data_IF_211890342152
#
_entry.id   IF_211890342152
#
_cell.length_a   1.000
_cell.length_b   1.000
_cell.length_c   1.000
_cell.angle_alpha   90.00
_cell.angle_beta   90.00
_cell.angle_gamma   90.00
#
_symmetry.space_group_name_H-M   'P 1'
#
loop_
_entity.id
_entity.type
_entity.pdbx_description
1 polymer ?
#
# COMPACT_ATOMS: atom_id res chain seq x y z
N UNK A 1 18.74 11.25 19.50
CA UNK A 1 17.81 10.54 18.42
C UNK A 1 18.77 10.73 16.55
N UNK A 2 19.72 10.36 16.53
CA UNK A 2 20.67 9.71 15.21
C UNK A 2 19.70 10.25 14.34
N UNK A 3 19.70 10.98 13.26
CA UNK A 3 19.11 10.97 12.11
C UNK A 3 19.50 9.55 11.20
N UNK A 4 18.13 9.30 10.63
CA UNK A 4 18.28 8.29 9.86
C UNK A 4 18.73 8.25 9.27
N UNK A 5 20.09 7.89 8.76
CA UNK A 5 21.05 7.66 7.88
C UNK A 5 20.55 7.31 5.91
N UNK A 6 19.73 7.21 6.30
CA UNK A 6 18.77 6.17 5.09
C UNK A 6 17.15 6.86 4.45
N UNK A 7 17.09 7.71 5.26
CA UNK A 7 15.82 8.22 4.83
C UNK A 7 15.17 9.14 3.56
N UNK A 8 14.54 9.04 2.55
CA UNK A 8 14.25 9.57 1.27
C UNK A 8 12.82 10.24 2.11
N UNK A 9 13.07 11.60 2.16
CA UNK A 9 11.80 12.29 2.49
C UNK A 9 10.72 12.09 1.66
N UNK A 10 10.63 12.20 0.53
CA UNK A 10 10.14 12.69 -0.83
C UNK A 10 9.30 11.48 -1.11
N UNK A 11 9.70 10.52 -0.38
CA UNK A 11 8.97 8.58 0.05
C UNK A 11 7.25 9.05 0.83
N UNK A 12 7.63 10.05 1.45
CA UNK A 12 6.77 10.09 2.48
C UNK A 12 5.41 10.56 1.69
N UNK A 13 5.27 11.65 1.26
CA UNK A 13 4.47 12.10 0.12
C UNK A 13 3.54 11.53 -0.91
N UNK A 14 4.71 10.29 -1.63
CA UNK A 14 4.04 9.56 -2.19
C UNK A 14 3.25 8.58 -1.76
N UNK A 15 3.93 7.97 -0.42
CA UNK A 15 3.05 6.81 0.57
C UNK A 15 1.66 7.66 1.23
N UNK A 16 1.92 8.68 0.78
CA UNK A 16 0.93 9.01 1.39
C UNK A 16 -0.85 9.54 0.30
N UNK A 17 -0.21 9.53 -0.79
CA UNK A 17 -0.73 9.48 -1.78
C UNK A 17 -1.65 8.43 -1.98
N UNK A 18 -0.63 7.37 -2.21
CA UNK A 18 -1.04 5.95 -2.30
C UNK A 18 -2.07 5.19 -1.53
N UNK A 19 -1.95 5.30 -0.22
CA UNK A 19 -2.83 5.44 0.42
C UNK A 19 -4.10 5.97 0.65
N UNK A 20 -3.75 7.14 0.60
CA UNK A 20 -5.26 8.00 0.45
C UNK A 20 -6.11 7.86 -1.13
N UNK A 21 -5.26 7.17 -1.96
CA UNK A 21 -6.37 7.23 -3.06
C UNK A 21 -6.86 5.51 -2.77
N UNK A 22 -5.94 4.59 -2.34
CA UNK A 22 -6.47 3.36 -1.82
C UNK A 22 -7.72 3.44 -0.72
N UNK A 23 -7.97 4.02 0.18
CA UNK A 23 -8.39 4.74 1.52
C UNK A 23 -9.92 5.50 0.41
N UNK A 24 -9.77 6.05 -0.63
CA UNK A 24 -10.42 6.69 -1.50
C UNK A 24 -11.57 5.90 -2.04
N UNK A 25 -10.89 4.60 -3.21
CA UNK A 25 -11.37 3.70 -3.51
C UNK A 25 -12.55 2.83 -2.23
N UNK A 26 -11.98 2.27 -1.12
CA UNK A 26 -12.57 1.74 -0.24
C UNK A 26 -14.12 2.75 0.20
N UNK A 27 -14.12 3.90 0.27
CA UNK A 27 -15.01 4.58 0.60
C UNK A 27 -15.94 4.87 -0.64
N UNK A 28 -15.49 5.10 -1.96
CA UNK A 28 -15.95 4.93 -3.09
C UNK A 28 -16.61 3.74 -2.84
N UNK A 29 -16.34 2.62 -2.53
CA UNK A 29 -17.71 1.28 -3.32
C UNK A 29 -18.61 1.75 -1.84
N UNK A 30 -18.57 2.30 -0.83
CA UNK A 30 -19.82 2.81 -0.13
C UNK A 30 -20.47 3.62 -0.38
N UNK A 31 -20.16 4.86 -1.16
CA UNK A 31 -20.92 6.03 -1.31
C UNK A 31 -21.13 6.15 -2.99
N UNK A 32 -20.61 5.63 -3.32
CA UNK A 32 -20.62 5.54 -5.23
C UNK A 32 -20.51 7.03 -5.51
N UNK A 33 -19.87 8.11 -4.73
CA UNK A 33 -19.66 9.55 -5.20
C UNK A 33 -18.82 9.44 -6.39
N UNK A 34 -19.32 10.14 -7.12
CA UNK A 34 -18.18 10.61 -8.72
C UNK A 34 -17.75 11.55 -8.09
N UNK A 35 -16.19 11.82 -8.16
CA UNK A 35 -15.64 12.89 -7.98
C UNK A 35 -15.24 13.70 -9.40
N UNK A 36 -15.88 15.29 -9.55
CA UNK A 36 -15.89 15.97 -10.51
C UNK A 36 -15.27 17.05 -9.78
N UNK A 37 -14.17 17.72 -10.74
CA UNK A 37 -13.66 19.15 -10.92
C UNK A 37 -14.58 19.87 -11.84
N UNK A 38 -15.11 20.60 -11.28
CA UNK A 38 -15.80 21.71 -12.09
C UNK A 38 -15.26 22.84 -11.46
N UNK A 39 -15.39 23.60 -12.92
CA UNK A 39 -14.75 25.31 -12.85
C UNK A 39 -15.45 26.15 -13.79
N UNK A 40 -16.52 26.31 -13.21
CA UNK A 40 -17.59 26.74 -14.28
C UNK A 40 -17.31 28.16 -14.99
N UNK A 41 -16.59 29.16 -14.83
CA UNK A 41 -15.85 30.09 -15.54
C UNK A 41 -15.07 29.78 -16.76
N UNK A 42 -14.04 28.25 -16.54
CA UNK A 42 -13.48 27.93 -17.67
C UNK A 42 -14.39 26.62 -18.81
N UNK A 43 -15.42 26.88 -17.99
CA UNK A 43 -16.43 25.16 -18.88
C UNK A 43 -15.21 24.16 -18.56
N UNK A 44 -15.13 24.03 -17.27
CA UNK A 44 -13.70 22.62 -17.19
C UNK A 44 -14.84 22.00 -16.48
N UNK A 45 -15.29 20.16 -16.61
CA UNK A 45 -15.97 19.23 -16.39
C UNK A 45 -15.11 18.01 -16.44
N UNK A 46 -14.28 17.65 -15.51
CA UNK A 46 -13.66 16.71 -15.37
C UNK A 46 -13.92 15.77 -13.96
N UNK A 47 -14.59 14.71 -14.93
CA UNK A 47 -14.82 13.25 -14.11
C UNK A 47 -13.28 12.64 -13.45
N UNK A 48 -13.43 12.29 -11.86
CA UNK A 48 -12.21 11.24 -11.67
C UNK A 48 -12.44 10.33 -11.13
N UNK A 49 -13.82 9.99 -11.70
CA UNK A 49 -14.75 8.24 -11.57
C UNK A 49 -13.50 7.47 -11.78
N UNK A 50 -12.49 7.28 -12.99
CA UNK A 50 -11.80 6.78 -13.25
C UNK A 50 -10.38 6.09 -12.36
N UNK A 51 -9.96 7.47 -11.48
CA UNK A 51 -8.75 7.28 -10.46
C UNK A 51 -9.51 6.23 -9.55
N UNK A 52 -10.59 6.98 -8.55
CA UNK A 52 -11.26 6.29 -7.73
C UNK A 52 -11.69 5.32 -7.74
N UNK A 53 -12.18 4.58 -8.86
CA UNK A 53 -12.44 3.42 -9.42
C UNK A 53 -11.24 2.24 -9.69
N UNK A 54 -10.38 2.53 -9.91
CA UNK A 54 -9.05 1.73 -10.36
C UNK A 54 -7.90 2.37 -8.93
N UNK A 55 -8.45 2.86 -8.02
CA UNK A 55 -7.46 3.37 -6.68
C UNK A 55 -6.71 2.10 -5.83
N UNK A 56 -7.32 0.94 -5.96
CA UNK A 56 -7.19 -0.66 -5.66
C UNK A 56 -5.61 -0.69 -5.96
N UNK A 57 -5.21 -0.23 -7.55
CA UNK A 57 -3.78 -0.50 -8.02
C UNK A 57 -2.85 0.00 -7.57
N UNK A 58 -3.12 1.06 -6.84
CA UNK A 58 -1.85 2.10 -5.92
C UNK A 58 -1.49 0.91 -4.66
N UNK A 59 -2.44 -0.26 -4.78
CA UNK A 59 -1.31 -1.08 -3.86
C UNK A 59 -0.01 -1.72 -4.33
N UNK A 60 -0.57 -1.96 -5.31
CA UNK A 60 0.90 -2.33 -6.12
C UNK A 60 2.30 -1.04 -5.80
N UNK A 61 2.00 -0.29 -5.81
CA UNK A 61 2.87 1.18 -5.86
C UNK A 61 3.26 0.80 -3.98
N UNK A 62 2.83 0.20 -3.24
CA UNK A 62 2.94 0.47 -1.46
C UNK A 62 3.87 -0.46 -1.54
N UNK A 63 3.68 -2.09 -2.11
CA UNK A 63 4.07 -2.97 -1.71
C UNK A 63 6.01 -2.79 -2.77
N UNK A 64 5.65 -2.28 -4.05
CA UNK A 64 7.08 -1.83 -4.79
C UNK A 64 7.60 -0.79 -3.61
N UNK A 65 7.56 0.05 -2.99
CA UNK A 65 7.89 1.16 -2.20
C UNK A 65 8.31 0.32 -0.92
N UNK A 66 7.39 -0.67 -0.31
CA UNK A 66 8.09 -1.44 0.85
C UNK A 66 9.36 -2.35 0.42
N UNK A 67 9.41 -3.20 -0.79
CA UNK A 67 10.71 -3.78 -1.05
C UNK A 67 11.86 -2.94 -1.40
N UNK A 68 11.22 -1.67 -1.90
CA UNK A 68 12.95 -0.99 -2.06
C UNK A 68 13.46 -0.46 -1.29
N UNK A 69 12.69 0.41 -0.03
CA UNK A 69 13.01 0.50 0.86
C UNK A 69 13.65 -0.24 2.39
N UNK A 70 13.20 -1.35 1.97
CA UNK A 70 13.85 -2.68 2.73
C UNK A 70 14.55 -3.42 2.38
N UNK A 71 15.09 -2.94 0.94
CA UNK A 71 16.50 -3.67 -0.06
C UNK A 71 17.80 -2.63 0.45
N UNK A 72 16.82 -1.64 0.81
CA UNK A 72 18.40 -0.50 0.37
C UNK A 72 19.81 -0.71 1.43
N UNK A 73 19.31 -1.01 2.73
CA UNK A 73 20.10 -1.05 3.78
C UNK A 73 20.71 -2.11 3.48
N UNK A 74 20.68 -3.43 2.67
CA UNK A 74 21.07 -4.52 1.72
C UNK A 74 22.15 -3.95 1.29
N UNK A 75 21.70 -3.10 0.03
CA UNK A 75 22.60 -2.60 -1.28
C UNK A 75 23.66 -2.21 -0.23
N UNK A 76 23.09 -0.63 0.32
CA UNK A 76 24.77 -0.30 1.23
C UNK A 76 25.44 -0.80 1.42
N UNK A 77 24.80 -1.64 2.77
CA UNK A 77 26.23 -3.03 3.49
C UNK A 77 26.55 -3.78 1.95
N UNK A 78 26.50 -4.04 0.91
CA UNK A 78 27.06 -4.45 -0.07
C UNK A 78 28.59 -3.51 -0.35
N UNK A 79 28.27 -2.26 -0.49
CA UNK A 79 28.33 -1.48 -1.51
C UNK A 79 29.98 -0.76 -0.53
N UNK A 80 29.26 -0.73 1.15
CA UNK A 80 30.48 -0.28 2.11
C UNK A 80 30.89 -1.61 2.46
N UNK A 81 30.85 -2.63 1.92
CA UNK A 81 31.70 -3.64 2.83
C UNK A 81 31.38 -3.82 4.27
N UNK A 82 30.13 -3.52 4.42
CA UNK A 82 29.56 -3.85 6.29
C UNK A 82 28.75 -4.86 6.38
N UNK A 83 28.58 -5.99 7.25
CA UNK A 83 27.90 -6.71 7.46
C UNK A 83 26.52 -6.39 7.22
N UNK A 84 26.21 -7.63 6.46
CA UNK A 84 24.76 -7.68 6.23
C UNK A 84 23.75 -7.48 7.24
N UNK A 85 22.41 -6.80 6.62
CA UNK A 85 21.29 -6.54 8.12
C UNK A 85 21.06 -8.05 8.58
N UNK A 86 21.55 -7.88 10.27
CA UNK A 86 20.86 -8.95 10.80
C UNK A 86 19.23 -10.26 10.49
N UNK A 87 18.81 -11.32 10.09
CA UNK A 87 17.85 -10.91 10.27
C UNK A 87 16.84 -11.20 11.15
N UNK A 88 17.33 -11.74 12.45
CA UNK A 88 16.32 -11.73 13.69
C UNK A 88 16.32 -10.04 14.11
N UNK A 89 17.23 -9.03 13.77
CA UNK A 89 16.82 -7.90 13.88
C UNK A 89 15.88 -7.27 13.14
N UNK A 90 15.49 -7.65 11.72
CA UNK A 90 14.92 -7.28 10.40
C UNK A 90 13.42 -8.01 10.65
N UNK A 91 13.03 -8.79 11.58
CA UNK A 91 11.95 -9.60 11.54
C UNK A 91 11.51 -8.78 12.97
N UNK A 92 12.53 -8.07 13.95
CA UNK A 92 11.64 -8.12 15.27
C UNK A 92 11.71 -6.62 14.91
N UNK A 93 12.21 -5.90 14.31
CA UNK A 93 11.84 -4.50 13.44
C UNK A 93 9.97 -4.24 12.75
N UNK A 94 9.93 -5.07 11.97
CA UNK A 94 8.75 -5.35 11.46
C UNK A 94 7.63 -5.71 12.47
N UNK A 95 7.46 -6.87 13.23
CA UNK A 95 6.62 -7.17 14.23
C UNK A 95 6.69 -5.97 15.11
N UNK A 96 7.22 -5.37 15.72
CA UNK A 96 7.40 -4.31 16.49
C UNK A 96 6.48 -2.70 15.81
N UNK A 97 6.49 -3.13 14.27
CA UNK A 97 6.42 -1.86 13.93
C UNK A 97 4.20 -2.44 13.47
N UNK A 98 4.35 -3.78 13.49
CA UNK A 98 2.83 -4.19 12.58
C UNK A 98 2.06 -4.27 13.86
N UNK A 99 2.54 -5.45 14.19
CA UNK A 99 1.65 -6.21 15.50
C UNK A 99 0.55 -5.40 16.39
N UNK A 100 1.58 -4.50 17.02
CA UNK A 100 0.52 -3.47 18.28
C UNK A 100 -0.73 -3.31 17.74
N UNK A 101 -0.48 -2.39 16.37
CA UNK A 101 -1.56 -1.66 15.63
C UNK A 101 -2.63 -2.46 15.13
N UNK A 102 -2.09 -3.64 14.68
CA UNK A 102 -2.76 -4.46 13.91
C UNK A 102 -3.74 -5.74 14.44
N UNK A 103 -3.15 -5.93 15.73
CA UNK A 103 -3.85 -7.05 16.25
C UNK A 103 -4.99 -5.69 17.32
N UNK A 104 -4.54 -4.70 17.31
CA UNK A 104 -5.47 -3.96 18.25
C UNK A 104 -6.79 -3.58 17.30
N UNK A 105 -6.68 -3.45 16.27
CA UNK A 105 -8.04 -3.31 15.44
C UNK A 105 -8.81 -4.30 14.75
N UNK A 106 -7.62 -5.35 14.57
CA UNK A 106 -8.68 -6.84 14.63
C UNK A 106 -9.47 -7.09 15.93
N UNK A 107 -8.88 -6.58 16.80
CA UNK A 107 -9.38 -7.16 18.50
C UNK A 107 -10.69 -5.91 18.99
N UNK A 108 -10.25 -4.75 18.23
CA UNK A 108 -11.41 -3.66 18.50
C UNK A 108 -12.60 -3.83 17.25
N UNK A 109 -12.40 -4.26 16.49
CA UNK A 109 -13.32 -4.71 15.31
C UNK A 109 -14.28 -5.91 15.89
N UNK A 110 -13.40 -6.71 16.01
CA UNK A 110 -14.42 -8.20 17.00
C UNK A 110 -15.01 -7.55 17.53
N UNK A 111 -14.47 -6.78 18.93
CA UNK A 111 -15.12 -6.58 20.19
C UNK A 111 -16.61 -5.48 19.82
N UNK A 112 -16.48 -4.54 18.86
CA UNK A 112 -16.90 -2.85 19.22
C UNK A 112 -18.00 -3.89 18.00
N UNK A 113 -17.69 -4.69 16.80
CA UNK A 113 -18.28 -4.29 15.81
C UNK A 113 -19.05 -5.67 15.17
N UNK A 114 -17.81 -6.75 15.34
CA UNK A 114 -18.50 -8.08 15.01
C UNK A 114 -19.37 -8.62 15.73
N UNK A 115 -18.95 -8.87 17.32
CA UNK A 115 -19.48 -9.48 17.89
C UNK A 115 -21.16 -9.14 18.26
N UNK A 116 -21.19 -7.30 18.73
CA UNK A 116 -22.46 -6.79 18.83
C UNK A 116 -23.35 -6.84 17.67
N UNK A 117 -23.20 -7.12 16.28
CA UNK A 117 -24.05 -7.02 15.15
C UNK A 117 -23.75 -8.66 14.71
N UNK A 118 -23.75 -9.42 15.40
CA UNK A 118 -23.77 -11.29 15.24
C UNK A 118 -23.39 -11.70 13.68
N UNK A 119 -22.69 -10.86 13.11
CA UNK A 119 -21.98 -11.04 12.47
C UNK A 119 -21.27 -12.45 11.87
N UNK A 120 -20.80 -13.43 12.66
CA UNK A 120 -20.74 -14.17 12.42
C UNK A 120 -21.34 -15.82 12.19
N UNK A 121 -21.46 -16.99 11.50
CA UNK A 121 -22.75 -17.38 11.11
C UNK A 121 -22.37 -19.02 11.66
N UNK A 122 -21.25 -18.99 12.79
CA UNK A 122 -21.28 -20.25 13.64
C UNK A 122 -19.82 -19.86 14.08
N UNK A 123 -19.29 -21.07 15.88
CA UNK A 123 -18.75 -20.27 16.46
C UNK A 123 -17.31 -21.09 15.85
N UNK A 124 -17.29 -21.98 14.96
CA UNK A 124 -15.95 -22.45 14.54
C UNK A 124 -15.45 -21.27 13.11
N UNK A 125 -16.61 -20.78 12.89
CA UNK A 125 -15.92 -19.98 11.70
C UNK A 125 -15.08 -18.49 12.43
N UNK A 126 -15.53 -18.37 13.68
CA UNK A 126 -15.26 -17.00 14.10
C UNK A 126 -13.92 -17.16 14.91
N UNK A 127 -13.72 -18.53 15.18
CA UNK A 127 -12.06 -18.99 15.72
C UNK A 127 -11.23 -19.28 14.82
N UNK A 128 -11.72 -19.86 13.63
CA UNK A 128 -11.00 -20.18 12.57
C UNK A 128 -10.45 -18.55 12.03
N UNK A 129 -11.60 -17.44 11.17
CA UNK A 129 -11.38 -16.41 11.24
C UNK A 129 -10.30 -15.55 12.19
N UNK A 130 -10.47 -15.54 13.39
CA UNK A 130 -9.27 -14.67 14.18
C UNK A 130 -8.00 -15.47 13.99
N UNK A 131 -8.16 -17.09 14.02
CA UNK A 131 -6.74 -17.24 13.81
C UNK A 131 -6.09 -16.91 12.72
N UNK A 132 -6.51 -16.95 11.73
CA UNK A 132 -6.06 -16.85 10.26
C UNK A 132 -5.27 -15.35 10.32
N UNK A 133 -6.58 -14.34 10.61
CA UNK A 133 -6.32 -13.25 10.83
C UNK A 133 -4.95 -12.96 11.65
N UNK A 134 -4.61 -13.65 12.97
CA UNK A 134 -3.28 -13.28 13.62
C UNK A 134 -2.54 -14.02 13.38
N UNK A 135 -2.67 -14.88 12.27
CA UNK A 135 -1.33 -15.81 11.52
C UNK A 135 -0.83 -15.30 10.35
N UNK A 136 -1.79 -14.00 9.57
CA UNK A 136 -1.47 -13.73 8.51
C UNK A 136 -1.67 -14.61 7.37
N UNK A 137 -2.56 -15.72 7.64
CA UNK A 137 -3.22 -16.62 6.41
C UNK A 137 -4.41 -16.86 6.40
N UNK A 138 -5.37 -15.47 6.72
CA UNK A 138 -6.30 -15.74 5.85
C UNK A 138 -6.58 -15.93 4.49
N UNK A 139 -5.77 -15.07 3.55
CA UNK A 139 -5.76 -14.53 2.44
C UNK A 139 -6.08 -16.37 1.67
N UNK A 140 -5.55 -17.82 2.30
CA UNK A 140 -5.28 -18.79 1.49
C UNK A 140 -6.68 -19.49 1.74
N UNK A 141 -7.39 -19.30 2.39
CA UNK A 141 -8.63 -19.97 2.68
C UNK A 141 -10.17 -18.99 2.09
N UNK A 142 -11.04 -19.17 1.34
CA UNK A 142 -12.03 -18.70 0.81
C UNK A 142 -12.99 -17.90 1.83
N UNK A 143 -13.35 -19.03 3.06
CA UNK A 143 -14.54 -18.19 3.88
C UNK A 143 -13.72 -16.70 4.21
N UNK A 144 -12.60 -17.47 5.51
CA UNK A 144 -11.70 -16.67 5.85
C UNK A 144 -11.37 -14.53 4.59
N UNK A 145 -11.16 -15.31 3.68
CA UNK A 145 -10.74 -14.18 2.51
C UNK A 145 -11.92 -13.27 2.47
N UNK A 146 -12.99 -13.72 1.96
CA UNK A 146 -14.10 -13.20 0.86
C UNK A 146 -15.18 -12.80 2.08
N UNK A 147 -15.49 -13.75 3.09
CA UNK A 147 -16.74 -13.62 3.57
C UNK A 147 -16.62 -12.97 5.11
N UNK A 148 -15.32 -13.14 5.12
CA UNK A 148 -14.85 -12.22 6.89
C UNK A 148 -15.05 -10.90 7.42
N UNK A 149 -15.77 -11.05 8.72
CA UNK A 149 -16.42 -9.26 8.98
C UNK A 149 -14.87 -8.63 9.72
N UNK A 150 -14.01 -9.84 9.66
CA UNK A 150 -12.52 -8.66 10.31
C UNK A 150 -11.56 -8.00 9.05
N UNK A 151 -12.29 -8.68 7.82
CA UNK A 151 -10.72 -8.81 6.87
C UNK A 151 -10.85 -7.22 6.12
N UNK A 152 -12.11 -6.22 5.57
CA UNK A 152 -11.46 -5.16 5.04
C UNK A 152 -10.18 -5.24 3.98
N UNK A 153 -9.14 -4.07 4.20
CA UNK A 153 -8.10 -3.81 3.86
C UNK A 153 -7.18 -4.68 4.30
N UNK A 154 -6.89 -5.66 5.16
CA UNK A 154 -5.98 -6.14 5.78
C UNK A 154 -5.47 -7.25 5.06
N UNK A 155 -5.85 -7.65 3.94
CA UNK A 155 -4.99 -8.54 3.02
C UNK A 155 -3.91 -8.40 2.66
N UNK A 156 -3.45 -6.91 2.40
CA UNK A 156 -2.07 -6.04 1.88
C UNK A 156 -1.62 -6.27 2.76
N UNK A 157 -2.01 -5.92 4.46
CA UNK A 157 -0.32 -6.09 5.31
C UNK A 157 -0.31 -7.82 5.58
N UNK A 158 -1.21 -8.47 5.13
CA UNK A 158 -0.97 -10.23 5.23
C UNK A 158 0.07 -10.56 4.37
N UNK A 159 0.12 -10.05 2.72
CA UNK A 159 0.95 -10.58 1.75
C UNK A 159 2.27 -9.65 2.24
N UNK A 160 2.60 -8.33 3.05
CA UNK A 160 3.43 -8.27 3.15
C UNK A 160 3.91 -8.59 4.48
N UNK A 161 3.75 -9.14 5.35
CA UNK A 161 4.03 -9.77 6.69
C UNK A 161 4.21 -11.41 6.28
N UNK A 162 3.93 -12.06 4.98
CA UNK A 162 4.73 -13.05 4.10
C UNK A 162 5.64 -12.80 3.31
N UNK A 163 5.77 -11.57 2.90
CA UNK A 163 6.98 -11.65 2.38
C UNK A 163 7.93 -10.86 2.92
N UNK A 164 7.73 -10.50 4.42
CA UNK A 164 8.76 -9.98 5.34
C UNK A 164 9.54 -11.32 5.83
N UNK A 165 8.56 -12.59 6.11
CA UNK A 165 9.49 -13.55 6.21
C UNK A 165 10.73 -13.97 5.60
N UNK A 166 9.88 -14.04 4.19
CA UNK A 166 10.79 -14.22 3.52
C UNK A 166 12.10 -13.45 2.92
N UNK A 167 11.76 -12.14 2.92
CA UNK A 167 12.75 -10.82 2.57
C UNK A 167 14.24 -10.94 2.93
N UNK A 168 14.44 -11.65 4.20
CA UNK A 168 16.01 -11.81 4.43
C UNK A 168 16.92 -12.57 3.82
N UNK A 169 16.19 -13.70 3.03
CA UNK A 169 16.65 -15.14 2.27
C UNK A 169 16.27 -14.06 0.81
N UNK A 170 15.49 -13.48 0.55
CA UNK A 170 15.48 -13.02 -0.48
C UNK A 170 16.28 -12.10 -1.20
N UNK A 171 16.75 -10.92 -0.06
CA UNK A 171 17.71 -10.02 0.05
C UNK A 171 19.33 -10.31 0.40
N UNK A 172 19.30 -11.59 0.94
CA UNK A 172 20.63 -12.23 0.70
C UNK A 172 21.27 -12.88 -0.42
N UNK A 173 20.16 -13.54 -0.84
CA UNK A 173 20.54 -14.31 -2.43
C UNK A 173 20.54 -12.66 -3.58
N UNK A 174 19.63 -11.89 -3.40
CA UNK A 174 20.07 -10.57 -4.71
C UNK A 174 21.31 -9.69 -4.34
N UNK A 175 21.47 -9.74 -3.14
CA UNK A 175 22.83 -8.98 -2.69
C UNK A 175 24.37 -10.11 -3.64
N UNK A 176 24.03 -11.28 -3.59
CA UNK A 176 25.26 -12.24 -3.90
C UNK A 176 24.83 -12.16 -5.71
N UNK A 177 23.88 -12.33 -5.71
CA UNK A 177 23.44 -12.84 -7.16
C UNK A 177 22.32 -12.06 -7.90
N UNK A 178 22.25 -10.86 -8.02
CA UNK A 178 21.18 -9.84 -8.09
C UNK A 178 20.37 -10.01 -9.22
N UNK A 179 20.87 -10.42 -10.44
CA UNK A 179 20.18 -10.57 -11.69
C UNK A 179 19.55 -12.08 -11.89
N UNK A 180 20.28 -13.02 -10.97
CA UNK A 180 20.06 -14.47 -10.98
C UNK A 180 18.38 -14.40 -9.84
N UNK A 181 18.80 -13.91 -8.77
CA UNK A 181 17.46 -13.61 -8.20
C UNK A 181 16.21 -13.10 -8.66
N UNK A 182 16.36 -11.97 -9.30
CA UNK A 182 15.19 -11.06 -9.74
C UNK A 182 14.87 -11.87 -10.68
N UNK A 183 15.57 -12.60 -11.74
CA UNK A 183 14.73 -13.66 -12.75
C UNK A 183 14.09 -14.68 -12.48
N UNK A 184 14.70 -15.81 -11.14
CA UNK A 184 13.96 -16.57 -10.39
C UNK A 184 12.49 -15.39 -9.82
N UNK A 185 12.74 -14.53 -9.22
CA UNK A 185 11.43 -13.80 -8.63
C UNK A 185 10.09 -13.45 -9.80
N UNK A 186 10.89 -13.42 -11.35
CA UNK A 186 10.12 -12.76 -11.92
C UNK A 186 9.62 -14.23 -13.38
N UNK A 187 10.57 -15.18 -12.99
CA UNK A 187 10.34 -16.31 -13.44
C UNK A 187 8.75 -16.94 -12.65
N UNK A 188 9.15 -16.85 -11.53
CA UNK A 188 8.01 -17.55 -10.46
C UNK A 188 6.54 -17.16 -10.68
N UNK A 189 6.95 -15.90 -10.40
CA UNK A 189 5.56 -14.74 -10.94
C UNK A 189 4.54 -14.68 -12.31
N UNK A 190 5.58 -14.77 -13.41
CA UNK A 190 5.09 -14.51 -14.87
C UNK A 190 4.30 -16.45 -15.01
N UNK A 191 5.20 -17.35 -14.93
CA UNK A 191 4.99 -18.65 -14.30
C UNK A 191 3.23 -18.58 -13.68
N UNK A 192 3.51 -17.83 -12.47
CA UNK A 192 1.83 -17.76 -12.03
C UNK A 192 0.70 -17.31 -12.40
N UNK A 193 0.79 -16.30 -13.33
CA UNK A 193 0.44 -15.43 -13.78
C UNK A 193 -0.12 -16.34 -14.93
N UNK A 194 0.87 -16.80 -16.10
CA UNK A 194 0.58 -17.38 -17.00
C UNK A 194 -0.59 -18.75 -16.60
N UNK A 195 -0.35 -19.46 -15.82
CA UNK A 195 -1.31 -20.44 -15.24
C UNK A 195 -2.67 -19.91 -14.53
N UNK A 196 -2.69 -18.90 -13.84
CA UNK A 196 -4.01 -18.52 -13.67
C UNK A 196 -4.79 -18.48 -14.66
N UNK A 197 -4.56 -17.41 -15.60
CA UNK A 197 -4.93 -16.74 -16.90
C UNK A 197 -5.53 -17.83 -17.95
N UNK A 198 -4.64 -18.98 -18.09
CA UNK A 198 -4.94 -20.09 -18.89
C UNK A 198 -5.88 -21.61 -18.35
N UNK A 199 -5.90 -21.33 -16.74
CA UNK A 199 -6.03 -22.74 -15.88
C UNK A 199 -7.14 -22.03 -15.50
N UNK A 200 -7.39 -21.13 -14.95
CA UNK A 200 -8.97 -20.78 -13.59
C UNK A 200 -9.47 -20.38 -14.66
N UNK A 201 -10.94 -20.39 -14.01
CA UNK A 201 -12.18 -19.39 -14.75
C UNK A 201 -12.48 -18.15 -13.70
N UNK A 202 -11.90 -18.27 -12.51
CA UNK A 202 -12.04 -16.87 -11.19
C UNK A 202 -10.78 -16.91 -10.46
N UNK A 203 -10.39 -15.52 -10.34
CA UNK A 203 -9.35 -14.84 -9.86
C UNK A 203 -9.08 -14.74 -8.71
N UNK A 204 -10.61 -14.24 -8.00
CA UNK A 204 -10.57 -13.98 -6.80
C UNK A 204 -9.75 -14.16 -5.37
N UNK A 205 -9.09 -15.92 -5.66
CA UNK A 205 -8.23 -16.12 -4.45
C UNK A 205 -6.81 -15.91 -4.77
N UNK A 206 -6.66 -15.62 -6.52
CA UNK A 206 -5.21 -15.81 -6.75
C UNK A 206 -4.52 -14.21 -7.18
N UNK A 207 -5.04 -13.41 -7.79
CA UNK A 207 -5.36 -12.19 -7.93
C UNK A 207 -4.45 -11.30 -6.51
N UNK A 208 -4.91 -11.67 -5.43
CA UNK A 208 -3.77 -10.94 -4.44
C UNK A 208 -2.89 -11.61 -3.63
N UNK A 209 -2.30 -12.86 -4.22
CA UNK A 209 -1.56 -13.64 -3.61
C UNK A 209 -0.02 -13.11 -3.61
N UNK A 210 0.95 -13.37 -2.33
CA UNK A 210 2.22 -12.83 -2.26
C UNK A 210 2.82 -12.95 -4.05
N UNK A 211 2.81 -14.47 -4.15
CA UNK A 211 3.34 -14.60 -5.47
C UNK A 211 2.80 -14.02 -6.74
N UNK A 212 1.66 -13.32 -6.53
CA UNK A 212 1.47 -12.38 -8.22
C UNK A 212 1.78 -11.03 -8.01
N UNK A 213 3.35 -10.82 -6.98
CA UNK A 213 3.82 -9.32 -6.82
C UNK A 213 5.43 -9.74 -6.64
N UNK A 214 5.95 -11.11 -7.15
CA UNK A 214 6.87 -11.38 -6.97
C UNK A 214 7.87 -10.70 -7.80
N UNK A 215 7.54 -9.76 -9.30
CA UNK A 215 7.89 -8.86 -10.00
C UNK A 215 8.34 -7.53 -9.65
N UNK A 216 7.35 -7.16 -8.65
CA UNK A 216 7.68 -6.03 -7.76
C UNK A 216 8.77 -6.00 -6.76
N UNK A 217 8.85 -7.07 -6.28
CA UNK A 217 10.30 -7.53 -5.14
C UNK A 217 11.03 -7.37 -6.02
N UNK A 218 11.38 -7.88 -7.73
CA UNK A 218 12.52 -7.97 -8.42
C UNK A 218 12.67 -6.61 -8.64
N UNK A 219 11.63 -5.82 -9.21
CA UNK A 219 12.07 -4.27 -9.52
C UNK A 219 12.43 -3.68 -8.29
N UNK A 220 11.78 -3.71 -7.08
CA UNK A 220 12.50 -2.77 -6.12
C UNK A 220 13.66 -3.54 -5.55
N UNK A 221 14.33 -4.49 -5.72
CA UNK A 221 15.77 -4.85 -5.87
C UNK A 221 16.33 -4.15 -6.89
N UNK A 222 16.26 -4.11 -8.01
CA UNK A 222 17.02 -3.00 -9.08
C UNK A 222 16.99 -1.92 -8.88
N UNK A 223 15.98 -1.15 -7.81
CA UNK A 223 15.75 -0.08 -7.78
C UNK A 223 16.16 0.43 -6.68
N UNK A 224 16.50 -0.15 -5.66
CA UNK A 224 17.65 -0.08 -4.33
C UNK A 224 18.97 0.31 -5.28
N UNK A 225 19.15 -0.64 -6.25
CA UNK A 225 20.83 -0.63 -6.37
C UNK A 225 21.20 0.96 -7.35
N UNK A 226 20.01 1.12 -8.46
CA UNK A 226 19.57 2.29 -9.27
C UNK A 226 19.68 3.48 -8.42
N UNK A 227 19.04 3.44 -7.31
CA UNK A 227 18.66 4.68 -6.55
C UNK A 227 20.24 5.20 -5.83
N UNK A 228 20.93 4.03 -5.36
CA UNK A 228 22.17 4.49 -4.79
C UNK A 228 23.47 4.78 -5.69
N UNK A 229 23.26 4.40 -7.04
CA UNK A 229 24.02 4.55 -8.21
C UNK A 229 23.84 5.92 -8.50
N UNK A 230 22.67 6.35 -8.84
CA UNK A 230 22.10 7.72 -9.51
C UNK A 230 22.31 8.80 -8.37
N UNK A 231 22.57 8.66 -6.55
CA UNK A 231 22.80 9.25 -5.56
C UNK A 231 24.59 9.40 -5.70
N UNK A 232 24.78 8.19 -6.15
CA UNK A 232 26.55 8.53 -5.64
C UNK A 232 27.19 9.28 -6.77
N UNK A 233 26.46 9.03 -7.97
CA UNK A 233 26.63 9.96 -9.29
C UNK A 233 26.52 11.86 -9.06
N UNK A 234 25.48 11.82 -8.88
CA UNK A 234 24.71 13.24 -8.26
C UNK A 234 26.00 13.43 -7.42
N UNK A 235 26.58 12.91 -6.47
CA UNK A 235 27.23 13.55 -5.67
C UNK A 235 28.59 13.78 -6.07
N UNK A 236 28.97 13.07 -6.97
CA UNK A 236 30.61 13.60 -7.41
C UNK A 236 30.38 14.00 -8.79
N UNK A 237 29.51 14.98 -9.41
CA UNK A 237 29.12 16.11 -10.31
C UNK A 237 28.69 17.73 -9.77
N UNK A 238 29.46 17.89 -11.11
CA UNK A 238 29.30 19.85 -11.08
C UNK A 238 27.93 19.56 -10.73
N UNK A 239 27.29 21.25 -10.07
CA UNK A 239 26.20 21.90 -10.19
C UNK A 239 25.48 21.97 -11.30
N UNK A 240 26.45 21.82 -12.02
CA UNK A 240 25.27 22.45 -13.77
C UNK A 240 24.90 20.79 -13.89
N UNK A 241 25.52 19.65 -13.91
CA UNK A 241 25.12 18.18 -14.12
C UNK A 241 24.05 17.89 -13.15
N UNK A 242 23.94 18.04 -11.73
CA UNK A 242 22.74 18.15 -11.07
C UNK A 242 21.78 18.65 -11.45
N UNK A 243 21.93 20.14 -11.77
CA UNK A 243 20.31 20.75 -12.35
C UNK A 243 20.04 20.26 -13.51
N UNK A 244 20.66 19.69 -14.81
CA UNK A 244 20.05 18.46 -15.68
C UNK A 244 19.46 17.04 -15.46
N UNK A 245 20.38 16.81 -14.05
CA UNK A 245 19.53 15.53 -13.73
C UNK A 245 18.18 15.60 -13.22
N UNK A 246 18.13 16.59 -12.50
CA UNK A 246 17.01 17.66 -11.33
C UNK A 246 16.43 17.71 -12.56
N UNK A 247 15.84 18.33 -13.71
CA UNK A 247 15.21 18.51 -14.91
C UNK A 247 14.61 16.93 -15.66
N UNK A 248 15.86 16.29 -15.84
CA UNK A 248 15.28 15.35 -16.65
C UNK A 248 14.70 14.10 -15.45
N UNK A 249 14.81 14.29 -14.24
CA UNK A 249 13.82 13.40 -13.29
C UNK A 249 12.26 14.17 -13.11
N UNK A 250 12.69 15.01 -13.23
CA UNK A 250 11.09 15.72 -12.87
C UNK A 250 10.12 15.45 -14.55
N UNK A 251 10.98 15.66 -15.26
CA UNK A 251 10.31 15.05 -16.41
C UNK A 251 9.46 13.92 -16.92
N UNK A 252 10.88 13.06 -16.27
CA UNK A 252 10.55 11.50 -15.92
C UNK A 252 9.40 11.14 -15.16
N UNK A 253 9.35 12.12 -13.89
CA UNK A 253 8.88 12.09 -13.07
C UNK A 253 7.22 12.16 -13.12
N UNK A 254 6.86 13.28 -14.05
CA UNK A 254 5.71 14.34 -14.74
C UNK A 254 5.12 13.16 -15.95
N UNK A 255 5.97 12.36 -16.54
CA UNK A 255 5.83 11.40 -17.54
C UNK A 255 5.63 9.55 -17.07
N UNK A 256 5.50 9.67 -15.83
CA UNK A 256 5.29 8.21 -15.25
C UNK A 256 4.37 8.67 -14.46
N UNK A 257 3.97 9.80 -14.17
CA UNK A 257 2.30 10.27 -13.44
C UNK A 257 1.87 10.32 -14.81
N UNK A 258 1.81 10.92 -15.28
CA UNK A 258 0.93 11.44 -16.80
C UNK A 258 0.51 9.69 -17.17
N UNK A 259 1.67 8.70 -17.30
CA UNK A 259 1.67 7.18 -17.98
C UNK A 259 0.83 6.05 -17.08
N UNK A 260 0.50 6.56 -15.23
CA UNK A 260 -0.17 6.35 -14.61
C UNK A 260 -2.07 6.41 -14.91
N UNK A 261 -1.67 7.75 -15.02
CA UNK A 261 -3.12 7.86 -15.49
C UNK A 261 -4.06 7.53 -16.43
N UNK A 262 -2.92 7.31 -17.66
CA UNK A 262 -3.97 6.60 -18.41
C UNK A 262 -4.27 5.19 -18.43
N UNK A 263 -3.13 4.33 -17.99
CA UNK A 263 -3.11 3.31 -17.80
C UNK A 263 -4.00 2.58 -16.27
N UNK A 264 -3.92 3.60 -15.51
CA UNK A 264 -5.59 3.68 -14.58
C UNK A 264 -7.04 3.61 -15.40
N UNK A 265 -6.91 5.10 -16.40
CA UNK A 265 -7.98 4.86 -16.85
C UNK A 265 -8.51 4.02 -17.76
N UNK A 266 -7.50 3.17 -18.14
CA UNK A 266 -7.52 1.29 -19.18
C UNK A 266 -8.06 0.92 -17.96
N UNK A 267 -7.78 0.75 -17.26
CA UNK A 267 -7.92 -0.61 -15.48
C UNK A 267 -9.79 -0.16 -15.47
N UNK A 268 -9.99 1.09 -15.34
CA UNK A 268 -11.34 1.35 -14.81
C UNK A 268 -12.23 1.30 -16.04
N UNK A 269 -11.85 0.82 -16.98
CA UNK A 269 -12.52 0.48 -18.01
C UNK A 269 -12.83 -0.93 -18.36
N UNK A 270 -12.34 -1.58 -17.58
CA UNK A 270 -12.76 -2.97 -17.50
C UNK A 270 -14.20 -3.54 -17.36
N UNK A 271 -15.21 -4.29 -18.47
CA UNK A 271 -16.23 -4.49 -18.58
C UNK A 271 -16.75 -5.89 -17.41
N UNK A 272 -15.95 -6.51 -16.53
CA UNK A 272 -16.24 -7.56 -15.85
C UNK A 272 -15.58 -7.39 -14.30
N UNK A 273 -15.84 -8.05 -13.29
CA UNK A 273 -14.88 -7.85 -12.11
C UNK A 273 -13.39 -9.19 -12.73
N UNK A 274 -14.04 -10.32 -13.61
CA UNK A 274 -13.12 -11.30 -14.14
C UNK A 274 -11.64 -10.55 -15.16
N UNK A 275 -12.71 -9.78 -15.90
CA UNK A 275 -11.44 -8.95 -16.81
C UNK A 275 -10.74 -8.17 -16.02
N UNK A 276 -11.36 -7.64 -15.11
CA UNK A 276 -10.71 -6.86 -14.00
C UNK A 276 -9.46 -7.07 -13.65
N UNK A 277 -9.46 -8.34 -12.68
CA UNK A 277 -8.74 -9.13 -12.32
C UNK A 277 -7.98 -9.86 -13.43
N UNK A 278 -7.86 -10.01 -14.20
CA UNK A 278 -7.07 -10.29 -15.32
C UNK A 278 -6.31 -9.06 -15.79
N UNK A 279 -6.97 -7.95 -16.13
CA UNK A 279 -6.07 -6.95 -16.62
C UNK A 279 -4.76 -6.69 -15.35
N UNK A 280 -5.54 -6.49 -14.18
CA UNK A 280 -4.83 -6.02 -12.85
C UNK A 280 -3.38 -7.12 -12.70
N UNK A 281 -3.59 -8.52 -13.36
CA UNK A 281 -2.29 -9.37 -13.26
C UNK A 281 -1.46 -9.35 -14.35
N UNK A 282 -2.53 -8.48 -15.74
CA UNK A 282 -1.49 -8.35 -17.10
C UNK A 282 -0.63 -7.14 -16.89
N UNK A 283 -0.96 -5.92 -16.40
CA UNK A 283 -0.57 -4.74 -15.94
C UNK A 283 -0.04 -4.52 -15.20
N UNK A 284 0.36 -5.38 -13.93
CA UNK A 284 1.01 -5.12 -12.82
C UNK A 284 2.56 -4.65 -13.27
N UNK A 285 3.30 -5.63 -13.90
CA UNK A 285 4.33 -5.01 -14.46
C UNK A 285 4.14 -3.45 -15.01
N UNK A 286 3.47 -3.33 -15.79
CA UNK A 286 3.62 -1.85 -16.09
C UNK A 286 3.34 -0.64 -15.23
N UNK A 287 2.15 -0.95 -14.02
CA UNK A 287 1.87 -0.31 -13.07
C UNK A 287 3.45 -0.39 -12.27
N UNK A 288 3.96 -1.42 -12.14
CA UNK A 288 5.30 -1.84 -11.15
C UNK A 288 6.55 -0.49 -11.90
N UNK A 289 6.31 -0.42 -13.14
CA UNK A 289 7.69 0.45 -13.83
C UNK A 289 7.40 1.96 -13.31
N UNK A 290 6.20 2.01 -13.81
CA UNK A 290 5.46 4.09 -13.38
C UNK A 290 5.53 3.82 -11.78
N UNK A 291 4.91 3.23 -11.08
CA UNK A 291 5.72 3.31 -9.28
C UNK A 291 6.64 3.46 -9.49
N UNK A 292 8.22 2.57 -9.98
CA UNK A 292 9.00 2.68 -9.82
C UNK A 292 9.58 4.11 -10.47
N UNK A 293 9.28 4.23 -11.52
CA UNK A 293 9.75 5.57 -12.06
C UNK A 293 9.41 6.89 -11.12
N UNK A 294 8.15 6.90 -10.75
CA UNK A 294 8.06 8.07 -9.89
C UNK A 294 8.52 7.63 -8.93
N UNK A 295 9.07 6.88 -7.77
CA UNK A 295 9.46 6.76 -6.94
C UNK A 295 11.41 6.76 -6.74
N UNK A 296 11.92 6.31 -8.14
CA UNK A 296 13.53 6.47 -8.09
C UNK A 296 13.72 8.17 -8.40
N UNK A 297 12.92 8.96 -9.01
CA UNK A 297 12.78 9.98 -9.53
C UNK A 297 12.48 11.27 -8.88
N UNK A 298 11.64 11.10 -7.62
CA UNK A 298 10.95 12.10 -6.60
C UNK A 298 12.45 12.52 -6.16
N UNK A 299 13.46 11.66 -5.49
CA UNK A 299 14.37 12.12 -4.71
C UNK A 299 15.50 13.11 -5.11
N UNK A 300 15.22 13.48 -6.92
CA UNK A 300 16.04 13.91 -7.85
C UNK A 300 15.38 14.82 -8.76
N UNK A 301 13.88 15.11 -8.56
CA UNK A 301 13.28 16.12 -8.91
C UNK A 301 13.84 17.38 -8.59
N UNK A 302 13.38 18.82 -9.30
CA UNK A 302 13.74 20.11 -9.02
C UNK A 302 13.07 20.40 -7.49
N UNK A 303 13.72 21.31 -6.59
CA UNK A 303 13.37 21.73 -5.42
C UNK A 303 11.68 21.84 -5.04
N UNK A 304 11.43 22.26 -5.40
CA UNK A 304 9.50 22.90 -5.72
C UNK A 304 9.13 21.52 -5.35
N UNK A 305 8.78 20.85 -6.46
CA UNK A 305 8.32 19.47 -6.36
C UNK A 305 8.85 18.04 -5.06
N UNK A 306 10.13 18.02 -4.73
CA UNK A 306 10.56 17.77 -3.23
C UNK A 306 10.18 17.98 -2.75
N UNK A 307 10.20 19.59 -2.19
CA UNK A 307 9.56 20.09 -1.04
C UNK A 307 7.99 19.81 -0.71
N UNK A 308 7.45 19.65 -1.64
CA UNK A 308 5.28 19.47 -1.37
C UNK A 308 5.99 18.04 -1.33
N UNK A 309 6.24 16.92 -2.01
CA UNK A 309 6.16 15.19 -1.24
C UNK A 309 7.26 15.32 -0.11
N UNK A 310 8.68 15.57 0.41
CA UNK A 310 9.33 15.82 1.45
C UNK A 310 8.93 16.80 2.33
N UNK A 311 7.89 17.28 3.04
CA UNK A 311 7.99 18.48 4.04
C UNK A 311 7.21 17.38 5.51
N UNK A 312 6.87 18.56 6.52
CA UNK A 312 6.46 18.03 7.82
C UNK A 312 5.37 17.81 7.32
N UNK A 313 3.96 17.66 7.14
CA UNK A 313 2.62 16.99 6.83
C UNK A 313 3.18 15.88 6.51
N UNK A 314 3.51 15.79 5.04
CA UNK A 314 3.55 14.78 4.45
C UNK A 314 4.32 13.21 5.59
N UNK A 315 5.40 13.69 6.38
CA UNK A 315 5.72 12.82 6.99
C UNK A 315 5.11 12.40 8.23
N UNK A 316 4.14 13.27 9.01
CA UNK A 316 2.93 13.05 9.95
C UNK A 316 2.21 12.15 9.20
N UNK A 317 1.19 12.60 8.62
CA UNK A 317 0.16 11.31 7.61
C UNK A 317 1.41 10.01 7.23
N UNK A 318 2.45 10.52 6.95
CA UNK A 318 3.29 8.90 6.51
C UNK A 318 3.51 7.95 7.94
N UNK A 319 4.00 8.89 8.84
CA UNK A 319 3.76 8.57 10.41
C UNK A 319 2.69 7.29 10.54
N UNK A 320 1.56 7.65 10.24
CA UNK A 320 0.08 7.09 10.98
C UNK A 320 -0.58 6.30 9.91
N UNK A 321 0.06 6.65 8.39
CA UNK A 321 -0.23 5.54 7.55
C UNK A 321 -1.14 4.50 7.61
N UNK A 322 -0.16 3.63 7.94
CA UNK A 322 -0.35 1.95 8.52
C UNK A 322 -1.67 1.75 9.39
N UNK A 323 -1.87 2.40 10.06
CA UNK A 323 -3.31 2.19 10.83
C UNK A 323 -4.38 2.83 10.29
N UNK A 324 -3.89 4.13 9.59
CA UNK A 324 -5.01 4.97 9.03
C UNK A 324 -5.78 3.57 7.14
N UNK A 325 -4.37 3.07 7.28
CA UNK A 325 -4.56 1.95 6.20
C UNK A 325 -5.75 0.90 6.58
N UNK A 326 -5.34 0.22 7.80
CA UNK A 326 -6.16 -0.55 8.40
C UNK A 326 -7.31 -0.52 8.84
N UNK A 327 -7.93 0.52 9.48
CA UNK A 327 -9.06 0.67 10.13
C UNK A 327 -10.00 1.53 8.76
N UNK A 328 -9.32 2.09 7.75
CA UNK A 328 -10.46 3.06 7.18
C UNK A 328 -11.73 2.29 6.22
N UNK A 329 -11.35 1.35 5.83
CA UNK A 329 -12.69 0.38 5.29
C UNK A 329 -13.51 -0.41 6.51
N UNK A 330 -13.31 -0.51 7.39
CA UNK A 330 -13.89 -1.31 8.38
C UNK A 330 -14.41 -0.34 8.77
N UNK A 331 -14.28 0.45 9.24
CA UNK A 331 -14.68 2.25 9.71
C UNK A 331 -15.99 2.51 8.67
N UNK A 332 -15.47 2.48 7.21
CA UNK A 332 -16.62 2.97 6.59
C UNK A 332 -18.03 2.00 6.29
N UNK A 333 -17.59 1.22 6.14
CA UNK A 333 -18.40 -0.15 6.27
C UNK A 333 -18.92 -0.11 7.93
N UNK A 334 -18.91 -0.07 8.06
CA UNK A 334 -19.80 0.40 9.74
C UNK A 334 -20.19 1.55 10.06
N UNK A 335 -19.91 2.71 9.07
CA UNK A 335 -20.89 4.24 9.22
C UNK A 335 -21.96 3.40 8.78
N UNK A 336 -21.77 3.17 7.51
CA UNK A 336 -22.88 2.82 6.60
C UNK A 336 -24.07 2.24 7.66
N UNK A 337 -23.49 0.97 7.71
CA UNK A 337 -24.17 0.07 9.01
C UNK A 337 -25.11 0.87 9.78
N UNK A 338 -24.56 1.35 10.52
CA UNK A 338 -25.00 2.39 11.61
C UNK A 338 -25.93 4.12 10.87
N UNK A 339 -26.08 3.96 10.06
CA UNK A 339 -26.60 4.99 9.18
C UNK A 339 -26.18 6.28 9.78
N UNK A 340 -24.77 7.05 9.82
CA UNK A 340 -23.90 7.68 9.79
C UNK A 340 -22.88 8.07 8.70
N UNK A 341 -23.13 9.04 8.31
CA UNK A 341 -23.93 10.10 8.08
C UNK A 341 -25.98 9.77 8.00
N UNK A 342 -26.53 10.57 8.40
CA UNK A 342 -28.21 10.00 8.70
C UNK A 342 -28.67 9.58 7.05
N UNK A 343 -29.30 8.61 6.04
CA UNK A 343 -29.81 8.68 5.16
C UNK A 343 -31.13 8.28 4.97
N UNK A 344 -32.32 8.43 3.74
CA UNK A 344 -33.55 8.47 3.69
C UNK A 344 -34.06 7.68 2.79
N UNK A 345 -33.15 6.74 1.62
CA UNK A 345 -33.27 5.97 0.67
C UNK A 345 -32.82 5.07 1.24
N UNK A 346 -32.96 3.57 1.15
CA UNK A 346 -32.47 2.53 1.40
C UNK A 346 -31.13 1.93 0.78
N UNK A 347 -30.81 2.27 -0.04
CA UNK A 347 -29.61 2.31 -1.10
C UNK A 347 -29.49 3.81 -1.38
N UNK A 348 -28.71 4.31 -0.01
CA UNK A 348 -28.60 5.73 -0.96
C UNK A 348 -27.04 6.13 -1.64
N UNK A 349 -26.68 4.96 -1.65
CA UNK A 349 -25.03 5.10 -3.03
C UNK A 349 -26.05 4.90 -4.46
N UNK A 350 -26.85 4.13 -4.84
CA UNK A 350 -27.88 3.56 -5.75
C UNK A 350 -28.60 4.70 -5.87
N UNK A 351 -29.33 5.56 -4.73
CA UNK A 351 -30.16 6.54 -5.49
C UNK A 351 -29.56 7.64 -5.69
N UNK A 352 -28.21 7.87 -5.39
CA UNK A 352 -27.53 9.37 -5.88
C UNK A 352 -27.62 10.23 -4.58
N UNK A 353 -27.93 9.99 -3.68
CA UNK A 353 -28.47 10.82 -2.80
C UNK A 353 -27.64 11.99 -2.19
N UNK A 354 -27.94 12.74 -2.18
CA UNK A 354 -27.07 14.24 -1.89
C UNK A 354 -27.99 14.75 -0.48
N UNK A 355 -27.13 15.70 0.27
CA UNK A 355 -25.43 15.69 0.43
C UNK A 355 -25.20 14.73 1.40
N UNK A 356 -26.01 13.28 0.95
CA UNK A 356 -25.12 11.95 2.30
C UNK A 356 -24.08 11.30 1.55
N UNK A 357 -23.74 11.21 0.26
CA UNK A 357 -22.36 10.91 -0.65
C UNK A 357 -21.52 11.50 -0.48
N UNK A 358 -21.61 12.94 -0.37
CA UNK A 358 -20.61 14.08 -0.07
C UNK A 358 -20.23 13.61 1.04
N UNK A 359 -21.11 13.90 2.76
CA UNK A 359 -20.96 14.44 3.81
C UNK A 359 -20.49 12.77 4.60
N UNK A 360 -20.75 11.70 3.74
CA UNK A 360 -20.33 10.03 4.50
C UNK A 360 -18.98 10.22 3.73
N UNK A 361 -18.99 10.49 2.61
CA UNK A 361 -17.20 10.65 2.16
C UNK A 361 -16.03 11.09 3.14
N UNK A 362 -16.54 12.11 3.65
CA UNK A 362 -15.30 13.58 4.14
C UNK A 362 -15.68 12.96 5.62
N UNK A 363 -16.66 12.36 6.39
CA UNK A 363 -16.78 11.67 7.67
C UNK A 363 -15.73 10.67 7.75
N UNK A 364 -16.05 9.88 6.83
CA UNK A 364 -15.02 7.87 6.53
C UNK A 364 -13.23 8.85 6.57
N UNK A 365 -13.10 9.84 5.81
CA UNK A 365 -11.78 9.90 6.11
C UNK A 365 -11.61 10.36 7.10
N UNK A 366 -12.39 11.36 7.80
CA UNK A 366 -12.07 11.96 9.03
C UNK A 366 -11.64 11.29 10.14
N UNK A 367 -12.62 10.97 10.09
CA UNK A 367 -13.17 9.87 11.57
C UNK A 367 -11.60 8.50 11.44
N UNK A 368 -11.29 8.05 10.22
CA UNK A 368 -10.24 7.49 9.47
C UNK A 368 -9.18 7.95 10.41
N UNK A 369 -8.95 9.04 10.03
CA UNK A 369 -7.55 9.93 10.21
C UNK A 369 -7.30 10.02 11.65
N UNK A 370 -8.59 10.69 12.47
CA UNK A 370 -8.30 10.63 13.97
C UNK A 370 -7.92 9.15 14.65
N UNK A 371 -9.09 8.68 14.36
CA UNK A 371 -8.14 6.84 14.49
C UNK A 371 -7.74 6.27 14.82
N UNK A 372 -6.67 6.43 13.16
CA UNK A 372 -5.20 6.30 12.92
C UNK A 372 -4.49 6.82 13.99
N UNK A 373 -4.73 8.66 13.95
CA UNK A 373 -3.61 9.33 15.23
C UNK A 373 -3.96 8.50 16.59
N UNK A 374 -4.94 8.13 16.92
CA UNK A 374 -5.02 7.95 18.36
C UNK A 374 -4.10 6.27 18.29
N UNK A 375 -4.62 5.22 17.64
CA UNK A 375 -3.99 3.86 17.13
C UNK A 375 -2.55 4.18 17.37
N UNK A 376 -1.80 4.69 16.90
CA UNK A 376 -0.86 5.00 16.38
C UNK A 376 -0.02 5.21 17.47
N UNK A 377 -0.46 6.77 17.85
CA UNK A 377 0.33 7.33 19.22
C UNK A 377 0.05 6.77 20.80
N UNK A 378 -1.22 5.67 20.46
CA UNK A 378 -1.62 5.70 21.81
C UNK A 378 -1.82 3.72 22.36
N UNK A 379 -1.40 3.35 20.88
CA UNK A 379 -1.26 1.61 20.89
C UNK A 379 0.13 1.63 20.16
N UNK A 380 0.51 1.80 19.15
CA UNK A 380 1.50 0.96 18.30
C UNK A 380 2.62 1.80 19.02
N UNK A 381 2.54 3.01 19.29
CA UNK A 381 4.30 3.21 19.77
C UNK A 381 4.29 2.81 21.24
N UNK A 382 3.21 2.63 21.77
CA UNK A 382 3.62 2.05 23.37
C UNK A 382 3.85 0.97 22.94
N UNK A 383 3.31 -0.07 22.73
CA UNK A 383 3.37 -1.34 22.44
C UNK A 383 5.23 -1.62 21.73
N UNK A 384 5.41 -0.84 20.67
CA UNK A 384 6.46 -1.45 20.28
C UNK A 384 7.61 -0.84 21.42
N UNK A 385 7.30 0.11 22.13
CA UNK A 385 8.62 0.32 23.35
C UNK A 385 8.37 -0.59 24.00
N UNK A 386 7.25 -1.46 24.50
CA UNK A 386 6.96 -2.82 25.35
C UNK A 386 7.82 -3.24 24.67
N UNK A 387 7.43 -4.09 23.70
CA UNK A 387 8.64 -5.22 22.65
C UNK A 387 9.77 -5.11 23.03
N UNK A 388 10.57 -3.52 22.82
CA UNK A 388 11.95 -3.35 23.37
C UNK A 388 12.35 -4.25 24.30
N UNK A 389 11.80 -3.32 25.86
CA UNK A 389 11.79 -3.62 27.05
C UNK A 389 12.01 -4.92 27.14
N UNK A 390 10.85 -5.93 26.88
CA UNK A 390 10.97 -7.43 27.00
C UNK A 390 12.10 -8.13 26.24
N UNK A 391 12.50 -7.56 25.32
CA UNK A 391 13.70 -7.69 24.58
C UNK A 391 14.96 -7.64 25.00
N UNK A 392 15.30 -6.63 26.20
CA UNK A 392 16.98 -5.91 26.57
C UNK A 392 16.49 -6.70 28.02
N UNK A 393 15.73 -7.74 28.33
CA UNK A 393 15.59 -8.38 29.19
C UNK A 393 15.77 -9.96 29.26
N UNK A 394 15.98 -10.18 28.06
CA UNK A 394 16.77 -11.47 27.59
C UNK A 394 18.12 -12.06 26.65
#
# INVERSE_FOLDING_TARGET
MSPRKNRIPELDGLRVLMIFIVSWYHIWQQSWLEPMIRIEELGIHWSLDWLVRSGYVWVDGTVLMSVFLLFLPWAEAKKGGTPLPDRHEFWFRRAKRIIPGYYFIILLTLGAVCLPWGLYTSGPFLVKDIVTHLTFTFPFFTDTYQASPLGGAAWTLAILAQGYALFPSIAGSAVKRPWTTAGILAGICFGFRAWCLWGLSSYHMVVNQLINFLDLYALGIGMGYGYIAIRDWQEKKEKTAQRWLAAGATVLFIGCFIGLGQMLRVQAGSSSIEKLQANQMIYRPVFGLLFGGLMLTAPFCIWPLRKIMGNRVTRFLGGISMNYYLIHQTLAVHLKRIHFPPYEAEYPNMAGEQPWQMQYTMVSFGVSLILAIGITYLVERPGGKLMNKIRSRR
#
